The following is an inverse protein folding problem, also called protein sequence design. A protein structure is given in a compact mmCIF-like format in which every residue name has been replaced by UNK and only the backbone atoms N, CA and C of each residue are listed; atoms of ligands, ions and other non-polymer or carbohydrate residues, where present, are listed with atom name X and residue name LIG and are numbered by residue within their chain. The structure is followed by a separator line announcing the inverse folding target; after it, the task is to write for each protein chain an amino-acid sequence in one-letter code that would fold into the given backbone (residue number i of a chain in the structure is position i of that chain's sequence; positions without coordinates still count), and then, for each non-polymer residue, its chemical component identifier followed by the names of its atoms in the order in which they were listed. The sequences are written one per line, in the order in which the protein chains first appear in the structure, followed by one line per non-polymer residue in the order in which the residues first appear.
data_IF_827514674816
#
_entry.id   IF_827514674816
#
_cell.length_a   1.000
_cell.length_b   1.000
_cell.length_c   1.000
_cell.angle_alpha   90.00
_cell.angle_beta   90.00
_cell.angle_gamma   90.00
#
_symmetry.space_group_name_H-M   'P 1'
#
loop_
_entity.id
_entity.type
_entity.pdbx_description
1 polymer ?
#
# COMPACT_ATOMS: atom_id res chain seq x y z
N UNK A 1 -13.20 10.33 2.22
CA UNK A 1 -11.95 10.21 2.28
C UNK A 1 -11.11 9.23 2.74
N UNK A 2 -10.24 8.36 2.16
CA UNK A 2 -9.84 7.40 2.04
C UNK A 2 -8.88 7.58 3.30
N UNK A 3 -8.36 6.91 4.54
CA UNK A 3 -7.37 6.76 5.60
C UNK A 3 -6.83 6.02 5.32
N UNK A 4 -5.54 6.20 5.29
CA UNK A 4 -4.18 5.28 5.23
C UNK A 4 -3.18 5.39 6.36
N UNK A 5 -3.31 3.75 7.00
CA UNK A 5 -3.11 3.53 8.18
C UNK A 5 -1.57 2.47 8.01
N UNK A 6 -0.19 2.84 8.95
CA UNK A 6 0.83 1.44 8.87
C UNK A 6 0.93 0.77 9.69
N UNK A 7 1.17 -0.84 9.81
CA UNK A 7 1.80 -1.45 10.21
C UNK A 7 3.34 -1.20 10.25
N UNK A 8 3.45 -1.73 11.71
CA UNK A 8 4.68 -1.60 12.00
C UNK A 8 5.05 -3.06 12.53
N UNK A 9 6.82 -3.55 11.76
CA UNK A 9 6.93 -5.53 11.96
C UNK A 9 8.19 -4.95 13.11
N UNK A 10 8.60 -5.75 14.06
CA UNK A 10 10.09 -5.57 14.37
C UNK A 10 10.58 -5.71 13.44
N UNK A 11 12.02 -5.22 13.17
CA UNK A 11 13.22 -5.33 12.31
C UNK A 11 13.99 -6.31 13.46
N UNK A 12 14.47 -7.16 12.31
CA UNK A 12 15.32 -8.43 13.30
C UNK A 12 16.84 -7.75 14.30
N UNK A 13 16.93 -6.53 13.78
CA UNK A 13 17.72 -5.65 14.13
C UNK A 13 17.15 -4.98 15.80
N UNK A 14 17.60 -5.37 17.12
CA UNK A 14 17.69 -5.01 17.95
C UNK A 14 15.78 -4.98 18.46
N UNK A 15 15.06 -5.10 17.95
CA UNK A 15 13.56 -4.51 18.41
C UNK A 15 13.04 -3.29 17.57
N UNK A 16 13.82 -3.01 17.00
CA UNK A 16 13.40 -1.47 16.42
C UNK A 16 12.22 -1.83 15.05
N UNK A 17 11.19 -1.14 15.75
CA UNK A 17 9.82 -1.44 15.03
C UNK A 17 10.05 -0.13 13.45
N UNK A 18 10.21 -0.86 12.41
CA UNK A 18 10.01 -0.79 11.05
C UNK A 18 8.59 -0.51 10.50
N UNK A 19 8.26 0.74 9.52
CA UNK A 19 6.82 0.47 8.65
C UNK A 19 7.43 -0.48 7.74
N UNK A 20 6.16 -1.42 7.76
CA UNK A 20 6.43 -2.59 6.52
C UNK A 20 5.04 -2.70 5.74
N UNK A 21 4.24 -2.56 5.90
CA UNK A 21 2.66 -2.44 5.63
C UNK A 21 1.77 -1.00 5.82
N UNK A 22 1.65 -0.50 4.32
CA UNK A 22 0.79 0.69 4.04
C UNK A 22 -0.55 0.38 3.86
N UNK A 23 -1.88 0.27 4.99
CA UNK A 23 -3.16 0.14 4.49
C UNK A 23 -3.84 0.98 4.07
N UNK A 24 -4.93 0.71 2.94
CA UNK A 24 -5.68 2.02 2.36
C UNK A 24 -7.26 1.68 2.54
N UNK A 25 -7.84 2.50 3.14
CA UNK A 25 -9.01 2.19 3.28
C UNK A 25 -9.64 2.44 2.09
N UNK A 26 -10.08 1.23 1.45
CA UNK A 26 -10.89 1.89 -0.14
C UNK A 26 -12.27 2.13 0.27
N UNK A 27 -13.35 1.66 1.01
CA UNK A 27 -14.48 1.82 1.36
C UNK A 27 -15.25 0.40 0.58
N UNK A 28 -16.14 0.44 0.86
CA UNK A 28 -17.39 -0.47 -0.46
C UNK A 28 -17.04 0.11 -1.77
N UNK A 29 -16.36 -0.59 -2.67
CA UNK A 29 -15.88 -0.29 -4.11
C UNK A 29 -17.28 -1.35 -5.11
N UNK A 30 -17.76 -0.53 -6.00
CA UNK A 30 -18.89 -0.94 -7.18
C UNK A 30 -17.73 -2.27 -8.07
N UNK A 31 -18.30 -3.18 -8.91
CA UNK A 31 -17.84 -4.07 -9.20
C UNK A 31 -17.30 -2.85 -10.21
N UNK A 32 -17.54 -1.77 -10.84
CA UNK A 32 -17.12 -1.11 -12.13
C UNK A 32 -15.80 -0.02 -11.47
N UNK A 33 -15.89 -0.08 -10.39
CA UNK A 33 -14.25 0.45 -10.08
C UNK A 33 -12.96 -0.44 -9.88
N UNK A 34 -13.52 -1.49 -9.88
CA UNK A 34 -12.33 -2.75 -9.88
C UNK A 34 -11.86 -2.78 -11.42
N UNK A 35 -12.60 -2.43 -12.11
CA UNK A 35 -11.48 -2.34 -14.02
C UNK A 35 -10.98 -0.78 -13.85
N UNK A 36 -10.50 0.22 -12.81
CA UNK A 36 -10.23 1.60 -12.77
C UNK A 36 -8.54 1.21 -11.98
N UNK A 37 -7.99 2.37 -12.48
CA UNK A 37 -6.90 2.87 -11.70
C UNK A 37 -7.15 3.42 -10.26
N UNK A 38 -6.48 3.10 -9.08
CA UNK A 38 -6.89 3.89 -8.18
C UNK A 38 -5.50 4.90 -7.44
N UNK A 39 -5.44 6.07 -7.60
CA UNK A 39 -4.24 6.74 -6.96
C UNK A 39 -4.23 7.19 -5.27
N UNK A 40 -3.23 6.78 -4.89
CA UNK A 40 -3.30 6.36 -3.35
C UNK A 40 -2.20 7.82 -2.80
N UNK A 41 -2.70 8.80 -2.55
CA UNK A 41 -1.68 9.58 -1.58
C UNK A 41 -0.67 9.46 -0.34
N UNK A 42 0.68 9.80 -0.33
CA UNK A 42 1.33 9.49 0.49
C UNK A 42 2.17 10.47 1.37
N UNK A 43 0.96 11.56 1.02
CA UNK A 43 1.50 12.80 1.58
C UNK A 43 0.48 12.94 3.13
N UNK A 44 -0.08 12.03 3.10
CA UNK A 44 -1.16 12.14 4.67
C UNK A 44 -0.62 11.67 5.22
N UNK A 45 -1.06 11.86 7.02
CA UNK A 45 -0.69 11.89 7.94
C UNK A 45 -0.92 10.05 8.33
N UNK A 46 0.13 9.15 8.70
CA UNK A 46 -0.50 7.65 8.62
C UNK A 46 -0.66 7.51 10.10
N UNK A 47 -1.58 6.70 9.89
CA UNK A 47 -2.41 6.48 11.47
C UNK A 47 -1.20 4.97 11.93
N UNK A 48 -0.88 4.81 12.90
CA UNK A 48 -0.21 3.63 13.26
C UNK A 48 -1.33 2.59 13.94
N UNK A 49 -1.00 1.45 13.23
CA UNK A 49 -2.32 0.19 13.14
C UNK A 49 -1.56 -1.06 13.94
N UNK A 50 -1.81 -1.86 15.12
CA UNK A 50 -1.07 -2.73 15.03
C UNK A 50 -1.83 -4.16 14.62
N UNK A 51 -1.12 -5.08 14.31
CA UNK A 51 -0.83 -6.18 13.55
C UNK A 51 -2.58 -7.19 13.97
N UNK A 52 -2.92 -7.09 15.47
CA UNK A 52 -4.25 -7.34 15.77
C UNK A 52 -5.15 -6.85 15.29
N UNK A 53 -4.81 -5.25 14.90
CA UNK A 53 -6.13 -4.78 14.72
C UNK A 53 -6.70 -5.12 12.89
N UNK A 54 -5.89 -5.70 12.40
CA UNK A 54 -5.53 -6.29 10.96
C UNK A 54 -6.77 -7.28 10.94
N UNK A 55 -7.78 -6.90 10.12
CA UNK A 55 -8.47 -7.80 9.53
C UNK A 55 -8.24 -8.42 8.38
N UNK A 56 -7.75 -9.55 7.91
CA UNK A 56 -7.22 -10.49 6.89
C UNK A 56 -8.27 -10.48 5.95
N UNK A 57 -9.65 -10.56 6.19
CA UNK A 57 -11.08 -11.04 5.30
C UNK A 57 -11.82 -10.14 4.76
N UNK A 58 -11.32 -9.04 5.19
CA UNK A 58 -11.27 -7.35 4.36
C UNK A 58 -10.70 -6.97 3.62
N UNK A 59 -9.26 -7.71 3.32
CA UNK A 59 -8.29 -7.14 2.60
C UNK A 59 -7.73 -8.06 1.63
N UNK A 60 -6.95 -7.12 0.73
CA UNK A 60 -6.44 -7.61 -0.46
C UNK A 60 -4.93 -7.06 -0.38
N UNK A 61 -4.16 -7.96 -0.67
CA UNK A 61 -2.47 -7.71 -0.71
C UNK A 61 -2.11 -7.47 -2.40
N UNK A 62 -1.72 -6.06 -2.75
CA UNK A 62 -1.56 -5.50 -4.11
C UNK A 62 -0.46 -6.05 -4.67
N UNK A 63 -0.59 -6.90 -5.24
CA UNK A 63 1.41 -7.56 -6.14
C UNK A 63 2.12 -6.45 -6.60
N UNK A 64 3.18 -6.78 -6.71
CA UNK A 64 4.43 -5.58 -7.40
C UNK A 64 4.00 -5.37 -8.90
N UNK A 65 3.21 -6.13 -9.43
CA UNK A 65 2.80 -6.15 -11.08
C UNK A 65 1.53 -5.17 -11.04
N UNK A 66 1.00 -4.30 -9.62
CA UNK A 66 -0.37 -3.60 -9.99
C UNK A 66 0.06 -2.33 -9.79
N UNK A 67 1.88 -1.81 -9.33
CA UNK A 67 1.77 -0.63 -9.24
C UNK A 67 2.00 0.05 -10.11
N UNK A 68 1.84 1.38 -10.72
CA UNK A 68 1.80 2.34 -11.55
C UNK A 68 2.37 3.94 -11.10
N UNK A 69 3.29 4.39 -11.70
CA UNK A 69 4.12 5.45 -11.59
C UNK A 69 3.06 6.55 -12.10
N UNK A 70 2.61 7.75 -11.80
CA UNK A 70 2.37 9.18 -12.15
C UNK A 70 3.16 10.58 -12.41
N UNK A 71 3.65 9.98 -13.51
CA UNK A 71 4.90 11.43 -13.48
C UNK A 71 4.46 12.52 -13.26
N UNK A 72 3.54 13.03 -13.55
CA UNK A 72 2.82 14.49 -13.00
C UNK A 72 2.34 14.15 -11.49
N UNK A 73 2.39 13.58 -11.10
CA UNK A 73 1.89 13.32 -9.33
C UNK A 73 3.20 12.60 -8.37
N UNK A 74 4.14 12.87 -8.51
CA UNK A 74 4.70 12.01 -7.51
C UNK A 74 4.49 11.43 -6.32
N UNK A 75 3.87 12.48 -5.19
CA UNK A 75 3.38 11.89 -3.85
C UNK A 75 2.21 10.85 -4.01
N UNK A 76 2.22 10.57 -5.26
CA UNK A 76 0.43 9.43 -5.17
C UNK A 76 1.15 8.08 -5.93
N UNK A 77 1.19 6.92 -5.23
CA UNK A 77 1.24 5.35 -5.83
C UNK A 77 0.10 5.13 -6.66
N UNK A 78 0.09 4.68 -7.59
CA UNK A 78 -1.35 4.18 -8.69
C UNK A 78 -1.21 2.62 -8.38
N UNK A 79 -2.50 2.47 -8.56
CA UNK A 79 -2.98 0.90 -8.12
C UNK A 79 -3.76 0.88 -9.18
N UNK A 80 -3.43 -0.45 -9.99
CA UNK A 80 -4.12 -1.19 -11.17
C UNK A 80 -5.57 -2.26 -10.26
N UNK A 81 -6.29 -1.74 -10.12
CA UNK A 81 -7.33 -2.53 -9.32
C UNK A 81 -7.43 -3.85 -10.33
N UNK A 82 -7.58 -4.21 -11.86
CA UNK A 82 -7.96 -5.17 -12.71
C UNK A 82 -6.97 -6.25 -12.29
N UNK A 83 -5.37 -5.72 -12.17
CA UNK A 83 -4.09 -6.85 -11.85
C UNK A 83 -4.90 -7.21 -10.47
N UNK A 84 -4.97 -6.46 -9.33
CA UNK A 84 -5.16 -7.20 -8.42
C UNK A 84 -6.51 -7.68 -7.60
N UNK A 85 -7.35 -7.59 -8.67
CA UNK A 85 -8.40 -8.38 -8.95
C UNK A 85 -8.29 -9.93 -9.13
N UNK A 86 -7.33 -9.79 -10.03
CA UNK A 86 -7.29 -11.21 -11.32
C UNK A 86 -6.09 -11.48 -10.09
N UNK A 87 -5.30 -11.00 -9.53
CA UNK A 87 -4.55 -11.78 -8.28
C UNK A 87 -4.86 -12.05 -7.47
N UNK A 88 -5.91 -11.95 -6.54
CA UNK A 88 -7.07 -12.28 -5.70
C UNK A 88 -7.97 -13.29 -6.04
N UNK A 89 -8.52 -13.44 -7.44
CA UNK A 89 -8.80 -14.29 -7.54
C UNK A 89 -8.25 -15.66 -7.91
N UNK A 90 -7.11 -15.79 -8.41
CA UNK A 90 -6.20 -16.77 -8.58
C UNK A 90 -5.76 -17.07 -7.34
N UNK A 91 -5.79 -16.49 -6.43
CA UNK A 91 -5.21 -16.73 -5.04
C UNK A 91 -6.49 -17.75 -4.75
N UNK A 92 -7.48 -16.97 -4.31
CA UNK A 92 -8.86 -17.73 -3.99
C UNK A 92 -8.93 -19.15 -4.63
N UNK A 93 -9.07 -19.02 -6.11
CA UNK A 93 -9.21 -20.51 -6.43
C UNK A 93 -8.04 -21.38 -6.61
N UNK A 94 -6.71 -20.71 -5.96
CA UNK A 94 -5.73 -21.88 -5.66
C UNK A 94 -6.50 -22.84 -4.17
N UNK A 95 -6.96 -21.84 -3.11
CA UNK A 95 -7.48 -22.73 -2.28
C UNK A 95 -8.73 -22.97 -2.00
N UNK A 96 -9.35 -23.31 -3.99
CA UNK A 96 -10.62 -23.86 -4.05
C UNK A 96 -11.84 -22.84 -3.82
N UNK A 97 -11.63 -21.53 -2.83
CA UNK A 97 -12.49 -20.60 -3.14
C UNK A 97 -12.79 -19.48 -4.62
N UNK A 98 -14.02 -18.68 -4.31
CA UNK A 98 -14.88 -17.64 -4.88
C UNK A 98 -13.81 -16.48 -4.27
N UNK A 99 -13.90 -15.68 -4.67
CA UNK A 99 -13.36 -14.19 -4.68
C UNK A 99 -14.70 -13.50 -4.38
N UNK A 100 -15.14 -13.02 -3.13
CA UNK A 100 -16.01 -11.61 -2.70
C UNK A 100 -15.72 -10.48 -3.01
N UNK A 101 -15.35 -10.12 -4.11
CA UNK A 101 -14.90 -8.58 -3.93
C UNK A 101 -16.02 -7.39 -3.26
N UNK A 102 -17.02 -7.67 -2.76
CA UNK A 102 -18.02 -6.83 -2.24
C UNK A 102 -17.68 -6.94 -0.64
N UNK A 103 -16.54 -7.62 -0.38
CA UNK A 103 -16.22 -7.70 0.93
C UNK A 103 -14.84 -6.94 1.60
N UNK A 104 -13.96 -7.08 0.30
CA UNK A 104 -13.07 -6.13 0.52
C UNK A 104 -12.85 -4.45 0.39
N UNK A 105 -12.65 -4.16 1.04
CA UNK A 105 -12.81 -2.76 1.81
C UNK A 105 -11.13 -1.82 2.07
N UNK A 106 -10.19 -2.82 1.94
CA UNK A 106 -8.75 -2.42 2.53
C UNK A 106 -7.82 -3.04 1.52
N UNK A 107 -7.06 -2.32 0.68
CA UNK A 107 -5.99 -2.76 0.12
C UNK A 107 -4.74 -2.42 1.19
N UNK A 108 -4.05 -3.91 1.27
CA UNK A 108 -2.23 -3.73 1.66
C UNK A 108 -1.55 -3.86 0.46
N UNK A 109 -0.60 -3.00 0.96
CA UNK A 109 0.93 -2.57 -0.25
C UNK A 109 1.90 -2.63 0.63
N UNK A 110 2.68 -3.12 0.45
CA UNK A 110 4.07 -3.48 0.89
C UNK A 110 5.28 -1.79 0.97
N UNK A 111 5.55 -1.28 2.21
CA UNK A 111 6.26 0.04 1.64
C UNK A 111 7.11 -0.10 0.83
N UNK A 112 8.32 -1.53 1.38
CA UNK A 112 9.38 -1.48 0.11
C UNK A 112 9.14 -1.56 -1.40
N UNK A 113 7.58 -2.23 -1.52
CA UNK A 113 7.30 -2.66 -3.42
C UNK A 113 7.25 -0.52 -3.10
N UNK A 114 6.25 0.02 -2.52
CA UNK A 114 6.04 1.20 -3.27
C UNK A 114 6.93 2.18 -3.49
N UNK A 115 8.17 2.42 -2.37
CA UNK A 115 9.65 3.24 -2.11
C UNK A 115 10.63 2.66 -3.15
N UNK A 116 10.42 0.89 -4.11
CA UNK A 116 11.29 0.84 -5.19
C UNK A 116 10.43 1.02 -6.66
N UNK A 117 9.10 1.55 -6.50
CA UNK A 117 8.56 1.67 -7.93
C UNK A 117 8.71 3.10 -7.76
N UNK A 118 8.48 4.15 -7.03
CA UNK A 118 8.78 5.66 -6.42
C UNK A 118 9.95 6.28 -6.55
N UNK A 119 11.37 5.20 -6.13
CA UNK A 119 12.51 5.59 -6.07
C UNK A 119 12.11 6.70 -4.88
N UNK A 120 11.48 6.40 -4.05
CA UNK A 120 11.63 7.45 -2.46
C UNK A 120 11.86 6.64 -1.41
N UNK A 121 12.17 7.69 -0.71
CA UNK A 121 11.80 6.86 0.97
C UNK A 121 10.45 6.93 1.57
N UNK A 122 9.75 6.43 1.90
CA UNK A 122 8.56 6.58 2.56
C UNK A 122 8.75 6.56 4.09
N UNK A 123 9.15 5.37 4.61
CA UNK A 123 9.92 5.13 5.77
C UNK A 123 10.24 6.16 6.49
N UNK A 124 11.16 6.85 5.87
CA UNK A 124 11.93 7.88 6.13
C UNK A 124 11.18 9.18 6.86
N UNK A 125 10.00 9.81 6.08
CA UNK A 125 9.22 10.20 6.19
C UNK A 125 7.85 10.06 6.93
N UNK A 126 7.24 8.78 7.17
CA UNK A 126 6.76 7.77 8.42
C UNK A 126 7.35 8.38 9.49
N UNK A 127 8.62 7.97 10.11
CA UNK A 127 9.33 7.94 11.41
C UNK A 127 9.72 9.57 11.82
N UNK A 128 10.27 10.12 10.78
CA UNK A 128 10.06 11.95 10.95
C UNK A 128 9.11 12.98 10.95
N UNK A 129 7.81 12.31 10.45
CA UNK A 129 6.62 13.49 10.92
C UNK A 129 6.31 14.10 9.54
N UNK A 130 6.67 13.50 8.43
CA UNK A 130 5.97 13.57 6.76
C UNK A 130 6.39 13.76 5.70
N UNK A 131 5.95 14.11 4.26
CA UNK A 131 6.34 14.71 3.48
C UNK A 131 6.78 15.84 2.99
N UNK A 132 7.91 16.75 3.29
CA UNK A 132 7.68 18.45 3.06
C UNK A 132 7.66 18.10 1.66
N UNK A 133 6.61 19.39 1.15
CA UNK A 133 6.66 19.98 -0.42
C UNK A 133 7.77 19.96 -0.91
N UNK A 134 8.75 19.00 -2.01
CA UNK A 134 9.94 19.26 -3.04
C UNK A 134 11.09 18.91 -2.71
N UNK A 135 11.33 18.28 -1.69
CA UNK A 135 12.05 17.04 -1.81
C UNK A 135 12.43 16.09 -2.64
N UNK A 136 12.98 16.08 -4.07
CA UNK A 136 13.51 14.53 -4.77
C UNK A 136 14.79 14.33 -3.80
N UNK A 137 14.32 13.13 -2.97
CA UNK A 137 16.12 12.67 -2.39
C UNK A 137 16.76 12.22 -3.06
N UNK A 138 17.97 12.84 -3.98
CA UNK A 138 19.13 12.23 -4.04
C UNK A 138 19.63 10.79 -2.95
N UNK A 139 19.42 9.65 -3.25
CA UNK A 139 19.70 8.68 -2.85
C UNK A 139 21.20 8.22 -2.16
N UNK A 140 21.44 8.58 -0.93
CA UNK A 140 22.96 8.31 -0.33
C UNK A 140 23.33 7.02 -0.15
N UNK A 141 22.71 5.91 -0.21
CA UNK A 141 22.99 4.72 -0.49
C UNK A 141 23.44 4.39 -2.10
N UNK A 142 24.55 5.40 -2.23
CA UNK A 142 25.20 4.68 -3.53
C UNK A 142 26.73 5.36 -3.15
N UNK A 143 27.34 3.78 -2.82
CA UNK A 143 28.97 4.37 -2.52
C UNK A 143 29.22 2.94 -3.29
#
# INVERSE_FOLDING_TARGET
MGRASVIFTESGYFGELCPTWLLYKIGKLSEATWTKRLYIPLDAPFERTEIDEYDSTTSVTVPLSAYTIREDKPNRVGVHLPTVFAFAEERCRQVGNQLDCTLIHRLVMRLSDIEEILQIDIRFHIQNGGMEDGFIYENPCKK
#
